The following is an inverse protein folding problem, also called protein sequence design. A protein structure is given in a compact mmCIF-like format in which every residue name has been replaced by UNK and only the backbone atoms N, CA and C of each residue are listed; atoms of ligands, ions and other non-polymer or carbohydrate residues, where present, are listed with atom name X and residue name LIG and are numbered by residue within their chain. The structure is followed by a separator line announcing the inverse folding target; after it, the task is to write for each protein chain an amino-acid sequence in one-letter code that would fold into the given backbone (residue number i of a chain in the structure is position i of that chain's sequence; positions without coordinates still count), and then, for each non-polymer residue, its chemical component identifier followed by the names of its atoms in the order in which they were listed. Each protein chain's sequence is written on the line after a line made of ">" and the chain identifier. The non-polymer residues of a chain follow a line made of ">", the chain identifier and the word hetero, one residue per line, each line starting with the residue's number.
data_IF_996488265761
#
_entry.id   IF_996488265761
#
_cell.length_a   1.000
_cell.length_b   1.000
_cell.length_c   1.000
_cell.angle_alpha   90.00
_cell.angle_beta   90.00
_cell.angle_gamma   90.00
#
_symmetry.space_group_name_H-M   'P 1'
#
loop_
_entity.id
_entity.type
_entity.pdbx_description
1 polymer ?
#
# COMPACT_ATOMS: atom_id res chain seq x y z
N UNK A 1 34.17 15.69 -4.76
CA UNK A 1 33.00 16.94 -5.03
C UNK A 1 31.52 16.36 -5.21
N UNK A 2 30.94 15.42 -6.01
CA UNK A 2 29.47 14.81 -5.97
C UNK A 2 29.12 14.71 -4.46
N UNK A 3 30.17 13.64 -3.65
CA UNK A 3 29.68 13.34 -2.52
C UNK A 3 29.74 14.26 -1.51
N UNK A 4 30.03 14.90 -1.44
CA UNK A 4 30.18 16.23 -0.37
C UNK A 4 28.29 17.07 -1.11
N UNK A 5 28.07 17.00 -1.88
CA UNK A 5 27.05 17.46 -2.01
C UNK A 5 25.73 16.41 -2.00
N UNK A 6 25.86 15.50 -2.56
CA UNK A 6 24.90 14.86 -1.71
C UNK A 6 25.24 14.66 -0.11
N UNK A 7 26.23 14.27 0.40
CA UNK A 7 25.98 14.61 2.24
C UNK A 7 25.10 16.14 2.24
N UNK A 8 25.04 16.88 1.70
CA UNK A 8 25.20 18.57 1.89
C UNK A 8 23.33 18.61 1.66
N UNK A 9 22.59 17.67 0.87
CA UNK A 9 21.49 17.71 0.14
C UNK A 9 20.98 16.77 0.95
N UNK A 10 21.28 15.32 1.73
CA UNK A 10 20.95 14.57 2.60
C UNK A 10 20.66 15.58 4.24
N UNK A 11 22.00 16.16 4.74
CA UNK A 11 21.67 16.86 5.33
C UNK A 11 20.43 18.36 5.55
N UNK A 12 20.19 19.24 4.63
CA UNK A 12 19.25 19.78 4.00
C UNK A 12 17.93 19.25 4.24
N UNK A 13 17.85 17.97 3.80
CA UNK A 13 16.37 17.24 3.58
C UNK A 13 16.57 16.63 5.21
N UNK A 14 17.22 16.39 5.58
CA UNK A 14 17.17 15.82 7.35
C UNK A 14 16.52 16.75 8.32
N UNK A 15 16.89 18.54 7.88
CA UNK A 15 16.49 19.65 8.07
C UNK A 15 15.50 19.99 7.95
N UNK A 16 14.53 19.35 6.69
CA UNK A 16 13.26 19.89 6.49
C UNK A 16 12.13 18.29 6.90
N UNK A 17 12.65 17.38 7.42
CA UNK A 17 11.56 16.15 7.27
C UNK A 17 10.52 16.98 8.13
N UNK A 18 9.06 16.42 7.88
CA UNK A 18 8.10 16.75 8.63
C UNK A 18 7.77 16.99 9.61
N UNK A 19 8.98 16.08 10.92
CA UNK A 19 9.23 16.27 12.19
C UNK A 19 9.80 17.48 12.65
N UNK A 20 10.35 18.52 11.71
CA UNK A 20 11.77 19.54 11.99
C UNK A 20 10.44 20.38 10.95
N UNK A 21 9.62 20.09 10.79
CA UNK A 21 8.34 21.39 10.00
C UNK A 21 7.43 21.92 11.28
N UNK A 22 7.12 20.80 11.15
CA UNK A 22 5.75 20.89 12.38
C UNK A 22 5.99 20.35 13.73
N UNK A 23 6.09 21.91 14.77
CA UNK A 23 6.31 21.12 16.08
C UNK A 23 4.98 20.45 16.71
N UNK A 24 3.84 20.84 16.07
CA UNK A 24 2.45 20.23 16.37
C UNK A 24 2.18 19.45 15.81
N UNK A 25 1.27 18.95 15.45
CA UNK A 25 0.51 17.27 14.55
C UNK A 25 -0.17 18.84 13.91
N UNK A 26 0.02 18.78 12.39
CA UNK A 26 -0.70 19.57 11.19
C UNK A 26 -1.96 19.26 11.41
N UNK A 27 -3.04 19.88 11.04
CA UNK A 27 -4.29 19.64 10.71
C UNK A 27 -4.45 20.22 8.86
N UNK A 28 -4.74 19.01 8.39
CA UNK A 28 -4.94 18.96 6.28
C UNK A 28 -6.49 18.83 6.44
N UNK A 29 -7.05 19.45 5.66
CA UNK A 29 -8.06 19.29 4.92
C UNK A 29 -8.58 19.02 3.75
N UNK A 30 -9.55 18.28 3.80
CA UNK A 30 -10.15 17.43 2.80
C UNK A 30 -11.64 17.79 2.15
N UNK A 31 -12.00 18.04 1.33
CA UNK A 31 -12.89 18.49 0.57
C UNK A 31 -13.08 18.02 -0.80
N UNK A 32 -13.99 17.65 -1.35
CA UNK A 32 -14.67 17.20 -2.23
C UNK A 32 -15.03 18.07 -3.65
N UNK A 33 -14.22 17.76 -4.68
CA UNK A 33 -13.75 18.96 -5.46
C UNK A 33 -15.03 18.93 -6.36
N UNK A 34 -15.52 17.55 -6.72
CA UNK A 34 -16.61 17.54 -7.48
C UNK A 34 -17.87 18.61 -6.67
N UNK A 35 -17.71 18.49 -5.45
CA UNK A 35 -19.14 19.36 -4.82
C UNK A 35 -18.48 21.09 -4.33
N UNK A 36 -17.44 21.70 -5.01
CA UNK A 36 -17.33 22.68 -5.47
C UNK A 36 -17.89 23.16 -7.05
N UNK A 37 -17.97 21.98 -7.71
CA UNK A 37 -17.94 22.07 -9.21
C UNK A 37 -19.87 22.44 -9.94
N UNK A 38 -20.37 21.42 -8.93
CA UNK A 38 -21.55 21.38 -9.17
C UNK A 38 -22.69 21.71 -7.88
N UNK A 39 -23.39 22.74 -8.27
CA UNK A 39 -24.56 22.96 -7.44
C UNK A 39 -25.04 23.58 -6.01
N UNK A 40 -26.12 24.00 -5.42
CA UNK A 40 -25.98 24.39 -3.96
C UNK A 40 -26.29 23.34 -3.03
N UNK A 41 -24.41 22.89 -2.76
CA UNK A 41 -23.96 22.26 -1.78
C UNK A 41 -24.18 22.78 -0.07
N UNK A 42 -24.97 21.62 0.70
CA UNK A 42 -24.50 21.93 2.26
C UNK A 42 -23.27 21.27 2.89
N UNK A 43 -22.90 21.48 3.87
CA UNK A 43 -21.93 20.58 4.73
C UNK A 43 -22.97 19.64 5.60
N UNK A 44 -23.02 18.88 5.64
CA UNK A 44 -23.86 17.09 5.87
C UNK A 44 -23.23 17.20 7.38
N UNK A 45 -21.96 17.18 7.13
CA UNK A 45 -20.75 16.46 8.62
C UNK A 45 -19.44 16.63 8.78
N UNK A 46 -18.82 17.19 9.18
CA UNK A 46 -16.84 17.04 9.47
C UNK A 46 -17.20 16.07 9.61
N UNK A 47 -15.45 15.06 9.82
CA UNK A 47 -15.16 14.12 10.47
C UNK A 47 -13.78 14.43 10.61
N UNK A 48 -12.67 13.94 11.61
CA UNK A 48 -11.58 13.77 12.01
C UNK A 48 -11.21 12.62 12.22
N UNK A 49 -9.86 12.70 11.46
CA UNK A 49 -8.91 11.32 12.03
C UNK A 49 -7.62 11.41 12.10
N UNK A 50 -6.57 10.97 12.75
CA UNK A 50 -5.34 10.73 12.86
C UNK A 50 -4.77 9.72 11.13
N UNK A 51 -3.87 10.31 10.58
CA UNK A 51 -3.69 9.78 9.23
C UNK A 51 -1.79 9.99 9.62
N UNK A 52 -1.21 9.21 9.74
CA UNK A 52 0.23 8.78 9.05
C UNK A 52 0.90 8.00 7.71
N UNK A 53 1.68 9.33 7.28
CA UNK A 53 2.63 8.87 5.94
C UNK A 53 3.72 8.94 5.73
N UNK A 54 4.40 8.17 4.97
CA UNK A 54 5.78 8.43 4.83
C UNK A 54 6.40 9.85 4.73
N UNK A 55 5.62 10.81 3.92
CA UNK A 55 6.16 12.40 3.38
C UNK A 55 6.15 13.51 4.92
N UNK A 56 4.82 13.19 5.70
CA UNK A 56 4.38 14.20 6.69
C UNK A 56 4.32 13.15 7.94
N UNK A 57 4.38 12.47 8.17
CA UNK A 57 4.45 11.73 9.95
C UNK A 57 2.76 11.46 9.91
N UNK A 58 2.62 12.08 11.29
CA UNK A 58 1.53 12.11 11.76
C UNK A 58 0.35 13.85 11.88
N UNK A 59 -0.52 13.84 11.00
CA UNK A 59 -1.26 14.81 10.81
C UNK A 59 -2.80 14.52 11.27
N UNK A 60 -3.33 15.66 11.32
CA UNK A 60 -5.43 15.43 11.82
C UNK A 60 -5.84 15.19 10.10
N UNK A 61 -6.39 14.44 9.66
CA UNK A 61 -6.90 14.49 8.73
C UNK A 61 -8.39 15.29 9.33
N UNK A 62 -8.84 16.40 8.12
CA UNK A 62 -10.02 16.85 8.88
C UNK A 62 -10.63 16.63 6.92
N UNK A 63 -11.98 15.97 7.06
CA UNK A 63 -12.33 15.66 6.06
C UNK A 63 -14.23 16.40 5.96
N UNK A 64 -14.57 17.03 5.50
CA UNK A 64 -16.19 18.27 5.54
C UNK A 64 -16.40 17.37 4.12
N UNK A 65 -17.51 16.91 4.48
CA UNK A 65 -18.84 16.08 3.96
C UNK A 65 -19.93 16.87 3.24
N UNK A 66 -20.44 17.01 1.97
CA UNK A 66 -21.00 17.88 1.35
C UNK A 66 -22.25 16.89 0.75
N UNK A 67 -23.94 17.54 0.93
CA UNK A 67 -24.31 16.87 0.63
C UNK A 67 -25.15 18.13 -0.56
N UNK A 68 -25.97 17.59 -1.82
CA UNK A 68 -26.35 18.25 -2.48
C UNK A 68 -27.77 18.38 -2.19
N UNK A 69 -27.92 20.16 -2.19
CA UNK A 69 -29.44 20.00 -1.48
C UNK A 69 -30.53 19.51 -2.81
N UNK A 70 -30.05 19.62 -4.36
CA UNK A 70 -30.88 19.45 -5.53
C UNK A 70 -31.15 18.10 -5.63
N UNK A 71 -30.18 16.83 -5.52
CA UNK A 71 -30.82 15.43 -5.64
C UNK A 71 -30.33 14.50 -4.02
N UNK A 72 -29.97 15.33 -3.32
CA UNK A 72 -29.20 15.02 -2.02
C UNK A 72 -28.01 13.74 -2.04
N UNK A 73 -27.09 13.44 -3.17
CA UNK A 73 -26.28 13.09 -3.36
C UNK A 73 -24.81 13.90 -2.32
N UNK A 74 -24.15 12.89 -2.08
CA UNK A 74 -23.27 12.74 -0.78
C UNK A 74 -21.59 12.88 -1.42
N UNK A 75 -21.01 13.57 -1.19
CA UNK A 75 -19.83 14.16 -1.61
C UNK A 75 -18.90 13.86 -1.01
N UNK A 76 -17.83 13.25 -0.96
CA UNK A 76 -16.41 12.06 -0.10
C UNK A 76 -15.64 12.72 -1.01
N UNK A 77 -14.06 12.95 0.11
CA UNK A 77 -12.96 13.16 -0.46
C UNK A 77 -12.25 12.22 -1.22
N UNK A 78 -11.97 11.64 -1.97
CA UNK A 78 -11.09 11.01 -3.03
C UNK A 78 -9.84 10.37 -2.35
N UNK A 79 -9.14 11.78 -2.15
CA UNK A 79 -7.88 11.83 -1.86
C UNK A 79 -6.90 11.45 -0.88
N UNK A 80 -8.61 11.63 0.56
CA UNK A 80 -8.34 11.16 1.94
C UNK A 80 -8.59 9.35 1.52
N UNK A 81 -9.12 9.04 0.75
CA UNK A 81 -9.29 7.74 0.41
C UNK A 81 -7.89 6.76 -0.24
N UNK A 82 -7.34 7.80 -1.14
CA UNK A 82 -6.07 7.43 -1.32
C UNK A 82 -4.89 7.02 -0.73
N UNK A 83 -5.19 8.03 -0.10
CA UNK A 83 -3.87 8.18 1.27
C UNK A 83 -3.75 7.15 1.96
N UNK A 84 -4.99 6.48 2.82
CA UNK A 84 -5.12 5.55 3.88
C UNK A 84 -6.35 4.97 3.70
N UNK A 85 -6.40 3.48 4.08
CA UNK A 85 -7.57 2.42 3.78
C UNK A 85 -8.75 2.87 4.87
N UNK A 86 -9.77 2.85 4.67
CA UNK A 86 -10.94 3.01 5.73
C UNK A 86 -10.72 2.39 7.04
N UNK A 87 -11.06 3.57 8.19
CA UNK A 87 -10.26 3.39 9.83
C UNK A 87 -8.93 2.67 9.60
N UNK A 88 -8.08 3.13 9.18
CA UNK A 88 -6.81 2.62 9.25
C UNK A 88 -6.34 4.51 9.50
N UNK A 89 -5.09 4.19 10.74
CA UNK A 89 -4.40 5.21 10.81
C UNK A 89 -3.15 5.30 10.21
N UNK A 90 -2.39 4.39 9.51
CA UNK A 90 -1.47 4.62 8.92
C UNK A 90 -1.82 4.31 7.59
N UNK A 91 -0.85 5.26 6.64
CA UNK A 91 -1.43 5.66 5.24
C UNK A 91 -0.47 3.61 3.95
N UNK A 92 -1.41 3.87 3.16
CA UNK A 92 -0.81 2.96 1.99
C UNK A 92 0.75 2.86 2.01
N UNK A 93 1.31 3.88 1.93
CA UNK A 93 2.37 4.05 1.56
C UNK A 93 3.45 3.23 2.96
N UNK A 94 2.56 3.61 4.15
CA UNK A 94 3.55 3.04 5.77
C UNK A 94 3.62 1.66 5.12
N UNK A 95 2.29 1.18 4.83
CA UNK A 95 2.06 -0.06 4.83
C UNK A 95 2.95 -0.84 3.46
N UNK A 96 3.16 -0.25 2.61
CA UNK A 96 3.88 -0.97 1.47
C UNK A 96 5.23 -0.90 2.21
N UNK A 97 5.83 0.34 2.57
CA UNK A 97 7.52 -0.08 3.70
C UNK A 97 7.61 -0.83 4.68
N UNK A 98 6.48 -1.22 5.39
CA UNK A 98 6.75 -2.22 6.16
C UNK A 98 6.62 -3.84 5.51
N UNK A 99 5.77 -3.98 4.36
CA UNK A 99 5.85 -4.93 3.57
C UNK A 99 6.38 -5.69 2.89
N UNK A 100 7.49 -4.32 2.39
CA UNK A 100 9.01 -4.78 2.06
C UNK A 100 10.01 -4.64 2.82
N UNK A 101 10.21 -3.83 3.54
CA UNK A 101 11.13 -4.20 5.05
C UNK A 101 11.00 -6.08 5.49
N UNK A 102 9.63 -6.30 5.68
CA UNK A 102 9.54 -7.80 6.51
C UNK A 102 9.93 -8.66 5.46
N UNK A 103 9.08 -8.51 4.18
CA UNK A 103 9.33 -9.57 2.92
C UNK A 103 10.37 -9.65 2.08
N UNK A 104 10.94 -8.79 1.82
CA UNK A 104 11.57 -8.33 0.78
C UNK A 104 13.05 -8.35 1.01
N UNK A 105 13.24 -7.10 2.30
CA UNK A 105 14.62 -6.99 3.18
C UNK A 105 15.03 -7.73 4.50
N UNK A 106 13.67 -8.51 4.85
CA UNK A 106 14.32 -9.41 5.86
C UNK A 106 14.85 -9.19 6.97
N UNK A 107 13.69 -7.55 7.85
CA UNK A 107 14.14 -6.70 8.56
C UNK A 107 13.33 -7.94 9.82
N UNK A 108 14.06 -7.33 10.60
CA UNK A 108 13.37 -7.43 12.23
C UNK A 108 12.43 -6.04 12.51
N UNK A 109 10.87 -6.37 13.16
CA UNK A 109 10.22 -5.65 13.66
C UNK A 109 11.27 -3.99 14.47
N UNK A 110 11.58 -4.79 15.50
CA UNK A 110 12.69 -3.39 16.16
C UNK A 110 12.84 -2.61 15.18
N UNK A 111 14.00 -3.09 14.09
CA UNK A 111 14.61 -2.88 13.54
C UNK A 111 13.10 -1.23 12.06
N UNK A 112 12.70 -2.07 12.04
CA UNK A 112 11.36 -1.22 11.17
C UNK A 112 10.88 0.00 12.16
N UNK A 113 10.35 -0.41 13.48
CA UNK A 113 10.72 0.77 14.55
C UNK A 113 10.82 1.81 14.39
N UNK A 114 12.72 1.16 14.49
CA UNK A 114 13.78 2.42 14.88
C UNK A 114 13.94 3.06 13.25
N UNK A 115 14.04 2.51 12.41
CA UNK A 115 13.87 3.01 11.01
C UNK A 115 12.31 4.05 10.74
N UNK A 116 11.34 3.69 11.17
CA UNK A 116 10.14 4.63 10.76
C UNK A 116 10.36 5.54 11.82
N UNK A 117 10.52 5.22 13.32
CA UNK A 117 11.35 6.49 14.19
C UNK A 117 12.31 7.73 13.69
N UNK A 118 13.02 7.59 12.50
CA UNK A 118 13.89 8.72 12.54
C UNK A 118 13.07 8.92 10.84
N UNK A 119 12.14 8.52 10.40
CA UNK A 119 10.98 9.15 9.95
C UNK A 119 10.04 10.13 10.07
N UNK A 120 10.13 10.30 11.93
CA UNK A 120 9.58 10.83 12.42
C UNK A 120 7.37 9.64 12.79
N UNK A 121 8.04 8.61 12.69
CA UNK A 121 6.35 7.71 12.53
C UNK A 121 6.49 6.80 14.28
N UNK A 122 5.98 6.84 15.12
CA UNK A 122 5.73 6.30 16.10
C UNK A 122 4.99 5.12 15.90
N UNK A 123 5.51 3.95 16.05
CA UNK A 123 4.84 2.67 16.06
C UNK A 123 5.37 1.50 16.91
N UNK A 124 4.51 0.59 17.13
CA UNK A 124 5.21 -0.47 18.19
C UNK A 124 5.57 -1.69 16.99
N UNK A 125 5.73 -2.61 17.89
CA UNK A 125 6.35 -3.59 17.02
C UNK A 125 4.98 -4.36 16.70
N UNK A 126 3.95 -4.80 17.79
CA UNK A 126 2.83 -4.96 17.28
C UNK A 126 2.08 -4.94 16.32
N UNK A 127 2.03 -3.37 16.09
CA UNK A 127 1.41 -2.71 15.11
C UNK A 127 2.22 -3.12 13.39
N UNK A 128 3.55 -3.31 13.40
CA UNK A 128 4.75 -3.63 12.35
C UNK A 128 4.10 -4.82 11.68
N UNK A 129 3.96 -5.68 12.53
CA UNK A 129 3.34 -7.13 12.83
C UNK A 129 1.94 -7.06 12.21
N UNK A 130 0.84 -6.34 11.97
CA UNK A 130 -0.49 -6.32 11.80
C UNK A 130 -0.64 -5.30 10.62
N UNK A 131 0.18 -4.32 10.18
CA UNK A 131 0.91 -3.69 8.95
C UNK A 131 1.40 -4.71 7.86
N UNK A 132 2.42 -5.93 8.00
CA UNK A 132 2.59 -6.56 7.73
C UNK A 132 1.21 -8.01 6.65
N UNK A 133 0.78 -8.38 7.66
CA UNK A 133 -0.56 -8.87 7.49
C UNK A 133 -1.26 -8.34 6.39
N UNK A 134 -1.68 -6.95 6.50
CA UNK A 134 -2.25 -6.06 5.70
C UNK A 134 -1.49 -5.90 4.91
N UNK A 135 -0.49 -5.82 4.41
CA UNK A 135 0.13 -5.66 2.95
C UNK A 135 0.54 -6.90 2.46
N UNK A 136 0.14 -8.18 2.81
CA UNK A 136 0.22 -9.24 1.79
C UNK A 136 -1.33 -9.21 1.43
N UNK A 137 -2.49 -9.06 2.66
CA UNK A 137 -3.56 -9.09 2.31
C UNK A 137 -4.72 -7.95 0.99
N UNK A 138 -3.89 -6.57 1.01
CA UNK A 138 -3.82 -6.07 0.46
C UNK A 138 -3.12 -6.29 -1.21
N UNK A 139 -1.97 -6.65 -1.08
CA UNK A 139 -1.05 -6.92 -1.93
C UNK A 139 -2.14 -8.50 -2.90
N UNK A 140 -2.86 -9.34 -2.84
CA UNK A 140 -2.93 -10.34 -2.68
C UNK A 140 -4.78 -10.12 -3.38
N UNK A 141 -5.05 -8.97 -2.71
CA UNK A 141 -6.80 -8.12 -3.52
C UNK A 141 -5.98 -7.68 -4.81
N UNK A 142 -4.87 -6.58 -4.59
CA UNK A 142 -4.53 -5.99 -5.64
C UNK A 142 -4.19 -6.44 -7.22
N UNK A 143 -3.24 -8.12 -6.52
CA UNK A 143 -2.93 -8.44 -7.86
C UNK A 143 -4.31 -9.10 -8.53
N UNK A 144 -5.05 -9.63 -7.45
CA UNK A 144 -6.34 -10.22 -8.08
C UNK A 144 -7.22 -9.37 -8.99
N UNK A 145 -7.27 -8.28 -8.35
CA UNK A 145 -8.50 -7.37 -9.42
C UNK A 145 -7.39 -6.95 -10.37
N UNK A 146 -5.72 -6.74 -10.51
CA UNK A 146 -5.65 -6.40 -11.53
C UNK A 146 -5.50 -6.94 -12.63
N UNK A 147 -5.64 -9.04 -12.85
CA UNK A 147 -5.77 -9.72 -13.54
C UNK A 147 -5.87 -9.52 -14.81
N UNK A 148 -7.03 -8.52 -15.19
CA UNK A 148 -7.13 -8.02 -16.22
C UNK A 148 -6.08 -6.90 -17.32
N UNK A 149 -5.50 -6.17 -16.58
CA UNK A 149 -4.53 -5.75 -16.84
C UNK A 149 -3.27 -6.23 -17.24
N UNK A 150 -2.93 -7.65 -16.25
CA UNK A 150 -1.86 -8.14 -16.39
C UNK A 150 -1.74 -9.54 -17.48
N UNK A 151 -3.10 -9.46 -18.11
CA UNK A 151 -3.54 -10.18 -18.89
C UNK A 151 -3.16 -9.57 -20.45
N UNK A 152 -3.89 -8.04 -20.40
CA UNK A 152 -3.85 -7.29 -21.55
C UNK A 152 -2.14 -6.65 -21.44
N UNK A 153 -1.59 -7.04 -20.62
CA UNK A 153 0.19 -6.56 -20.70
C UNK A 153 0.72 -7.72 -21.24
N UNK A 154 0.67 -9.25 -21.21
CA UNK A 154 0.89 -10.29 -21.81
C UNK A 154 0.33 -10.30 -22.75
N UNK A 155 -0.76 -10.02 -23.79
CA UNK A 155 -1.17 -9.48 -24.81
C UNK A 155 -0.24 -9.07 -25.47
N UNK A 156 -0.64 -7.80 -25.26
CA UNK A 156 0.63 -6.46 -25.49
C UNK A 156 2.04 -7.05 -26.13
N UNK A 157 2.74 -7.82 -25.29
CA UNK A 157 4.21 -8.85 -25.37
C UNK A 157 4.25 -9.72 -26.75
N UNK A 158 2.86 -10.11 -26.90
CA UNK A 158 2.94 -10.95 -27.77
C UNK A 158 2.41 -12.57 -27.23
N UNK A 159 2.17 -12.61 -25.79
CA UNK A 159 1.57 -13.49 -25.23
C UNK A 159 2.42 -13.79 -24.32
N UNK A 160 2.82 -14.96 -23.08
CA UNK A 160 3.78 -15.31 -22.26
C UNK A 160 4.35 -16.69 -22.00
N UNK A 161 5.53 -16.98 -22.03
CA UNK A 161 5.89 -18.13 -21.14
C UNK A 161 6.05 -18.38 -19.85
N UNK A 162 4.89 -19.06 -19.45
CA UNK A 162 4.82 -19.44 -18.41
C UNK A 162 6.02 -20.38 -18.08
N UNK A 163 6.45 -20.01 -16.66
CA UNK A 163 7.76 -20.45 -15.79
C UNK A 163 6.72 -20.64 -14.38
N UNK A 164 6.86 -22.36 -14.32
CA UNK A 164 6.61 -22.90 -13.00
C UNK A 164 7.47 -23.74 -12.16
N UNK A 165 7.23 -23.47 -10.53
CA UNK A 165 8.10 -23.61 -9.68
C UNK A 165 7.46 -23.80 -8.26
N UNK A 166 8.02 -25.03 -8.17
CA UNK A 166 7.81 -25.52 -6.75
C UNK A 166 9.01 -25.44 -5.19
N UNK A 167 8.37 -24.75 -4.89
CA UNK A 167 9.57 -24.72 -3.24
C UNK A 167 9.14 -25.31 -1.96
N UNK A 168 9.22 -26.13 -1.29
CA UNK A 168 9.06 -26.19 -0.08
C UNK A 168 10.21 -26.27 0.82
N UNK A 169 9.84 -26.14 2.73
CA UNK A 169 10.66 -25.95 3.62
C UNK A 169 10.25 -26.84 4.23
N UNK A 170 10.85 -27.98 4.32
CA UNK A 170 11.11 -29.43 5.66
C UNK A 170 9.65 -30.06 5.08
N UNK A 171 8.91 -29.97 6.11
CA UNK A 171 7.61 -30.78 6.01
C UNK A 171 6.02 -30.20 5.68
N UNK A 172 6.73 -28.55 5.07
CA UNK A 172 5.14 -27.98 4.57
C UNK A 172 5.09 -28.26 3.59
N UNK A 173 3.48 -27.28 3.11
CA UNK A 173 3.13 -27.69 1.38
C UNK A 173 4.07 -27.08 0.94
N UNK A 174 4.21 -27.80 -0.38
CA UNK A 174 4.88 -26.92 -1.39
C UNK A 174 4.20 -25.67 -1.93
N UNK A 175 4.95 -24.39 -1.82
CA UNK A 175 4.52 -23.30 -2.35
C UNK A 175 4.75 -23.73 -4.13
N UNK A 176 3.76 -23.53 -4.45
CA UNK A 176 3.75 -23.80 -6.33
C UNK A 176 3.55 -21.79 -6.67
N UNK A 177 4.39 -21.72 -7.66
CA UNK A 177 4.47 -20.17 -8.45
C UNK A 177 4.41 -20.46 -9.76
N UNK A 178 3.44 -19.92 -10.61
CA UNK A 178 3.41 -19.50 -11.94
C UNK A 178 3.74 -18.11 -12.31
N UNK A 179 4.41 -17.81 -13.18
CA UNK A 179 5.14 -16.59 -13.17
C UNK A 179 5.16 -16.67 -15.06
N UNK A 180 4.88 -15.41 -15.40
CA UNK A 180 5.38 -14.79 -17.04
C UNK A 180 6.81 -14.43 -17.29
N UNK A 181 7.38 -15.14 -17.43
CA UNK A 181 8.90 -15.38 -18.03
C UNK A 181 9.42 -13.97 -18.60
N UNK A 182 8.45 -13.56 -19.92
CA UNK A 182 8.40 -12.44 -20.27
C UNK A 182 8.65 -11.25 -19.75
N UNK A 183 8.21 -10.93 -18.73
CA UNK A 183 7.06 -9.42 -18.18
C UNK A 183 8.19 -9.99 -16.59
N UNK A 184 8.35 -11.11 -16.13
CA UNK A 184 8.99 -11.32 -14.93
C UNK A 184 7.79 -11.18 -13.91
N UNK A 185 6.43 -11.43 -14.42
CA UNK A 185 5.46 -11.37 -13.20
C UNK A 185 4.78 -12.56 -12.56
N UNK A 186 4.88 -12.41 -11.41
CA UNK A 186 4.19 -13.92 -10.96
C UNK A 186 2.27 -13.48 -11.12
N UNK A 187 2.21 -14.60 -11.68
CA UNK A 187 0.85 -14.86 -12.04
C UNK A 187 -0.46 -15.50 -10.76
N UNK A 188 0.45 -16.30 -10.27
CA UNK A 188 -0.46 -17.33 -9.04
C UNK A 188 0.31 -17.63 -8.43
N UNK A 189 -0.06 -17.99 -6.96
CA UNK A 189 0.43 -19.07 -5.75
C UNK A 189 -0.51 -19.94 -5.31
N UNK A 190 0.08 -21.10 -5.63
CA UNK A 190 -0.83 -21.86 -4.45
C UNK A 190 -0.07 -22.98 -3.73
N UNK A 191 -0.58 -23.00 -2.60
CA UNK A 191 -0.03 -24.05 -1.44
C UNK A 191 -0.65 -25.26 -1.79
N UNK A 192 0.13 -26.67 -2.35
CA UNK A 192 -0.42 -27.99 -2.07
C UNK A 192 0.25 -28.73 -1.36
N UNK A 193 -0.18 -30.17 -1.21
CA UNK A 193 0.11 -31.11 -0.34
C UNK A 193 1.63 -31.67 -0.82
N UNK A 194 1.02 -32.13 -1.98
CA UNK A 194 2.53 -32.75 -2.76
C UNK A 194 1.94 -32.34 -4.27
N UNK A 195 3.01 -32.34 -5.38
CA UNK A 195 3.05 -32.17 -6.92
C UNK A 195 2.15 -32.92 -7.47
N UNK A 196 0.78 -33.69 -7.16
CA UNK A 196 0.20 -34.36 -7.67
C UNK A 196 -0.68 -33.94 -8.86
N UNK A 197 -0.56 -33.75 -10.14
CA UNK A 197 -1.47 -33.39 -10.42
C UNK A 197 -2.79 -32.91 -10.91
N UNK A 198 -3.75 -34.12 -10.08
CA UNK A 198 -4.99 -33.38 -9.98
C UNK A 198 -4.94 -31.85 -9.01
N UNK A 199 -3.98 -31.82 -8.01
CA UNK A 199 -3.99 -30.58 -7.66
C UNK A 199 -3.26 -29.47 -8.12
N UNK A 200 -2.51 -29.53 -9.27
CA UNK A 200 -2.10 -28.86 -10.27
C UNK A 200 -3.16 -28.31 -10.93
N UNK A 201 -4.45 -29.18 -11.42
CA UNK A 201 -5.04 -28.65 -12.50
C UNK A 201 -6.09 -27.04 -11.97
N UNK A 202 -6.30 -27.17 -11.14
CA UNK A 202 -6.98 -25.80 -10.61
C UNK A 202 -6.36 -24.64 -10.49
N UNK A 203 -5.05 -24.78 -10.36
CA UNK A 203 -3.88 -23.69 -10.52
C UNK A 203 -3.98 -23.21 -12.37
N UNK A 204 -4.14 -24.18 -13.29
CA UNK A 204 -4.11 -23.80 -14.53
C UNK A 204 -5.34 -22.62 -14.85
N UNK A 205 -6.42 -23.93 -14.54
CA UNK A 205 -7.77 -23.20 -14.68
C UNK A 205 -7.73 -21.79 -14.45
N UNK A 206 -7.30 -21.23 -13.23
CA UNK A 206 -7.63 -19.64 -12.69
C UNK A 206 -6.52 -18.95 -13.06
N UNK A 207 -5.78 -19.29 -13.49
CA UNK A 207 -4.44 -18.31 -14.39
C UNK A 207 -4.90 -17.80 -15.57
#
# INVERSE_FOLDING_TARGET
>A
MIRCLKDHIEKVVEGVCAGNLFFEMPTVHFFSEEAFCFGNNKVLKTREKKVVTLDIGAFRAKETIMQSEDDGKVYTCRELKSLAPHRCTFGYDVIVYVGYALFVHCRSEKDIVSELARKNISISDREVSFLGKKFVTYLAVAHRESRQKIRSAMDQRGGYILHVDGTCEGDSPHLFTGLDGIAEVVLDNIKIPSEQSELLIPFFEKS
#
